data_IF_563419087614
#
_entry.id   IF_563419087614
#
_cell.length_a   1.000
_cell.length_b   1.000
_cell.length_c   1.000
_cell.angle_alpha   90.00
_cell.angle_beta   90.00
_cell.angle_gamma   90.00
#
_symmetry.space_group_name_H-M   'P 1'
#
loop_
_entity.id
_entity.type
_entity.pdbx_description
1 polymer ?
#
# COMPACT_ATOMS: atom_id res chain seq x y z
N UNK A 1 -23.30 -8.06 -2.05
CA UNK A 1 -23.00 -8.55 -0.84
C UNK A 1 -21.48 -9.07 -0.69
N UNK A 2 -21.27 -10.11 -1.58
CA UNK A 2 -19.78 -10.54 -1.77
C UNK A 2 -18.60 -9.77 -2.07
N UNK A 3 -19.05 -9.04 -3.37
CA UNK A 3 -17.78 -8.30 -3.84
C UNK A 3 -17.03 -7.48 -3.05
N UNK A 4 -17.49 -6.76 -2.25
CA UNK A 4 -17.05 -5.61 -1.24
C UNK A 4 -15.89 -6.31 -0.27
N UNK A 5 -16.44 -7.01 0.59
CA UNK A 5 -15.78 -8.04 1.55
C UNK A 5 -14.47 -8.57 1.06
N UNK A 6 -14.55 -9.50 -0.06
CA UNK A 6 -13.49 -10.07 -1.16
C UNK A 6 -12.98 -9.15 -1.18
N UNK A 7 -12.39 -7.49 -1.19
CA UNK A 7 -12.16 -6.51 -1.67
C UNK A 7 -11.21 -6.04 -0.48
N UNK A 8 -11.40 -6.01 0.68
CA UNK A 8 -11.49 -5.66 1.90
C UNK A 8 -10.36 -7.13 2.35
N UNK A 9 -10.69 -7.60 2.10
CA UNK A 9 -10.11 -8.92 2.81
C UNK A 9 -8.82 -9.12 2.08
N UNK A 10 -8.89 -9.16 0.85
CA UNK A 10 -7.46 -8.97 -0.52
C UNK A 10 -6.61 -7.76 0.07
N UNK A 11 -7.23 -6.43 0.05
CA UNK A 11 -6.59 -5.57 0.90
C UNK A 11 -5.08 -5.52 1.93
N UNK A 12 -5.75 -6.75 2.85
CA UNK A 12 -5.36 -7.24 4.31
C UNK A 12 -4.84 -7.86 3.89
N UNK A 13 -4.89 -8.63 3.28
CA UNK A 13 -3.47 -10.25 2.66
C UNK A 13 -2.45 -9.18 1.92
N UNK A 14 -2.45 -8.16 1.18
CA UNK A 14 -1.74 -7.73 0.86
C UNK A 14 -0.87 -6.74 1.57
N UNK A 15 -1.48 -5.89 2.18
CA UNK A 15 -0.85 -5.07 3.24
C UNK A 15 -0.21 -6.39 4.60
N UNK A 16 -0.60 -7.08 4.77
CA UNK A 16 0.23 -8.35 5.66
C UNK A 16 1.01 -8.60 5.29
N UNK A 17 1.45 -9.35 4.28
CA UNK A 17 2.61 -9.18 3.33
C UNK A 17 3.44 -8.40 3.01
N UNK A 18 3.30 -7.11 2.60
CA UNK A 18 3.87 -6.14 2.75
C UNK A 18 4.79 -5.85 4.05
N UNK A 19 4.13 -5.33 5.29
CA UNK A 19 4.74 -5.54 6.55
C UNK A 19 5.34 -6.08 6.92
N UNK A 20 5.02 -7.10 6.95
CA UNK A 20 6.31 -8.72 7.30
C UNK A 20 7.33 -8.72 6.43
N UNK A 21 7.81 -7.88 5.42
CA UNK A 21 9.23 -7.35 5.14
C UNK A 21 10.09 -6.31 5.90
N UNK A 22 9.37 -6.02 6.73
CA UNK A 22 9.74 -5.26 7.93
C UNK A 22 9.82 -6.01 9.10
N UNK A 23 10.09 -7.14 9.17
CA UNK A 23 10.00 -8.22 10.92
C UNK A 23 8.76 -7.57 11.32
N UNK A 24 7.47 -7.48 10.60
CA UNK A 24 6.63 -6.63 11.54
C UNK A 24 6.83 -5.11 11.24
N UNK A 25 6.00 -4.14 11.43
CA UNK A 25 5.92 -2.55 11.55
C UNK A 25 5.19 -2.46 13.08
N UNK A 26 6.07 -2.01 13.79
CA UNK A 26 6.35 -1.28 15.30
C UNK A 26 5.87 -0.04 15.32
N UNK A 27 6.68 0.87 14.54
CA UNK A 27 6.61 2.42 14.30
C UNK A 27 5.98 2.98 12.87
N UNK A 28 5.22 3.74 12.90
CA UNK A 28 4.50 4.94 11.70
C UNK A 28 3.86 3.66 11.11
N UNK A 29 2.82 2.69 12.03
CA UNK A 29 2.16 1.82 11.00
C UNK A 29 1.55 2.88 9.96
N UNK A 30 0.47 3.95 10.73
CA UNK A 30 -0.28 5.08 9.64
C UNK A 30 0.30 5.36 8.73
N UNK A 31 2.04 5.16 8.73
CA UNK A 31 2.50 5.67 7.34
C UNK A 31 2.84 4.39 6.26
N UNK A 32 3.10 3.30 6.73
CA UNK A 32 2.82 2.05 6.42
C UNK A 32 1.53 1.51 5.63
N UNK A 33 0.34 1.73 6.58
CA UNK A 33 -0.55 1.71 5.80
C UNK A 33 -1.44 2.50 4.57
N UNK A 34 -0.90 3.92 4.86
CA UNK A 34 -1.10 4.78 3.76
C UNK A 34 -0.13 4.40 2.60
N UNK A 35 1.12 3.78 2.65
CA UNK A 35 2.04 3.68 1.62
C UNK A 35 1.27 1.94 1.08
N UNK A 36 0.61 1.41 1.51
CA UNK A 36 -0.28 0.10 0.77
C UNK A 36 -1.18 0.26 0.46
N UNK A 37 -2.11 1.40 0.89
CA UNK A 37 -3.33 1.99 0.51
C UNK A 37 -3.10 2.58 -1.09
N UNK A 38 -1.93 3.35 -0.97
CA UNK A 38 -1.04 4.22 -2.55
C UNK A 38 -0.66 3.03 -3.34
N UNK A 39 -0.14 1.93 -2.79
CA UNK A 39 -0.08 0.97 -3.96
C UNK A 39 -0.87 -0.19 -4.43
N UNK A 40 -1.92 -0.32 -3.52
CA UNK A 40 -3.06 -1.10 -4.16
C UNK A 40 -3.04 -1.25 -5.06
N UNK A 41 -3.18 -2.29 -5.69
CA UNK A 41 -3.61 -2.61 -7.32
C UNK A 41 -3.31 -1.51 -8.51
N UNK A 42 -1.97 -0.93 -8.33
CA UNK A 42 -0.95 -0.44 -9.09
C UNK A 42 0.23 -0.61 -9.72
N UNK A 43 0.53 -0.52 -10.91
CA UNK A 43 1.69 -1.17 -11.42
C UNK A 43 3.21 -0.18 -11.03
N UNK A 44 3.95 -1.14 -11.23
CA UNK A 44 5.11 -0.40 -10.90
C UNK A 44 5.67 0.91 -11.90
N UNK A 45 4.99 1.05 -12.73
CA UNK A 45 5.40 2.27 -13.50
C UNK A 45 4.46 3.48 -13.15
N UNK A 46 3.27 3.18 -12.96
CA UNK A 46 1.89 4.15 -12.22
C UNK A 46 2.56 4.48 -10.77
N UNK A 47 3.31 3.78 -10.22
CA UNK A 47 3.83 4.18 -8.96
C UNK A 47 5.44 5.06 -9.31
N UNK A 48 6.46 4.74 -10.20
CA UNK A 48 7.35 5.50 -10.31
C UNK A 48 6.83 6.69 -10.57
N UNK A 49 5.71 6.72 -11.81
CA UNK A 49 5.27 8.17 -12.29
C UNK A 49 4.58 9.27 -10.98
N UNK A 50 4.17 8.71 -10.05
CA UNK A 50 3.06 9.56 -9.11
C UNK A 50 4.42 9.50 -8.00
N UNK A 51 5.32 8.98 -7.83
CA UNK A 51 6.02 9.08 -7.05
C UNK A 51 7.17 10.31 -7.47
N UNK A 52 7.29 10.59 -8.94
CA UNK A 52 8.38 11.49 -9.23
C UNK A 52 7.62 12.88 -9.06
N UNK A 53 6.22 12.90 -9.63
CA UNK A 53 5.39 14.05 -9.32
C UNK A 53 5.33 14.78 -7.90
N UNK A 54 5.48 13.62 -6.94
CA UNK A 54 5.45 13.79 -5.60
C UNK A 54 7.34 14.84 -4.94
N UNK A 55 8.20 14.16 -5.34
CA UNK A 55 9.33 14.52 -5.19
C UNK A 55 9.42 15.68 -5.78
N UNK A 56 9.15 16.20 -7.19
CA UNK A 56 9.45 16.93 -7.65
C UNK A 56 8.23 18.45 -7.49
N UNK A 57 7.42 18.20 -6.40
CA UNK A 57 6.67 19.27 -5.88
C UNK A 57 7.28 20.11 -4.60
N UNK A 58 8.22 18.72 -3.81
CA UNK A 58 8.57 19.41 -2.72
C UNK A 58 9.88 20.45 -3.28
#
# INVERSE_FOLDING_TARGET
GECHINGIESFWSFTKRRLAKFNGVTHYFDLHLKESEWRWKKEPDELAKELWKLISKL
#
